data_IF_849183422894
#
_entry.id   IF_849183422894
#
_cell.length_a   1.000
_cell.length_b   1.000
_cell.length_c   1.000
_cell.angle_alpha   90.00
_cell.angle_beta   90.00
_cell.angle_gamma   90.00
#
_symmetry.space_group_name_H-M   'P 1'
#
loop_
_entity.id
_entity.type
_entity.pdbx_description
1 polymer ?
#
# COMPACT_ATOMS: atom_id res chain seq x y z
N UNK A 1 -5.23 21.62 -36.79
CA UNK A 1 -5.28 20.91 -35.65
C UNK A 1 -5.68 19.67 -35.60
N UNK A 2 -4.79 18.45 -35.76
CA UNK A 2 -5.96 17.06 -35.95
C UNK A 2 -6.49 16.94 -34.83
N UNK A 3 -7.92 17.02 -34.55
CA UNK A 3 -9.40 16.57 -33.50
C UNK A 3 -9.08 15.36 -32.94
N UNK A 4 -8.94 15.55 -31.29
CA UNK A 4 -8.70 14.93 -30.39
C UNK A 4 -9.56 14.42 -29.69
N UNK A 5 -10.55 12.91 -30.10
CA UNK A 5 -11.64 12.46 -30.28
C UNK A 5 -11.48 11.63 -29.29
N UNK A 6 -12.32 11.42 -28.40
CA UNK A 6 -12.44 10.09 -26.84
C UNK A 6 -13.71 9.15 -27.03
N UNK A 7 -12.82 8.16 -26.66
CA UNK A 7 -13.82 7.12 -26.86
C UNK A 7 -14.36 6.24 -25.85
N UNK A 8 -14.89 5.56 -25.36
CA UNK A 8 -15.26 4.77 -24.40
C UNK A 8 -15.75 3.11 -25.72
N UNK A 9 -15.02 2.26 -24.63
CA UNK A 9 -14.82 0.82 -25.58
C UNK A 9 -15.61 -0.38 -24.24
N UNK A 10 -16.39 -1.06 -24.89
CA UNK A 10 -17.12 -2.07 -24.19
C UNK A 10 -16.22 -3.44 -24.66
N UNK A 11 -15.26 -4.28 -24.16
CA UNK A 11 -15.11 -5.27 -23.93
C UNK A 11 -15.19 -6.38 -23.10
N UNK A 12 -16.01 -7.57 -23.09
CA UNK A 12 -15.91 -8.90 -22.13
C UNK A 12 -17.08 -7.82 -21.00
N UNK A 13 -18.21 -7.10 -20.79
CA UNK A 13 -18.86 -6.51 -19.92
C UNK A 13 -17.61 -5.62 -19.00
N UNK A 14 -16.76 -5.62 -19.40
CA UNK A 14 -16.24 -4.00 -18.91
C UNK A 14 -15.54 -2.99 -20.27
N UNK A 15 -15.62 -2.01 -18.99
CA UNK A 15 -15.58 -0.42 -20.20
C UNK A 15 -14.16 0.49 -19.85
N UNK A 16 -13.63 0.72 -20.69
CA UNK A 16 -12.24 2.04 -20.74
C UNK A 16 -12.44 2.85 -22.17
N UNK A 17 -11.69 3.91 -21.78
CA UNK A 17 -11.62 4.90 -22.51
C UNK A 17 -10.44 5.35 -22.70
N UNK A 18 -9.78 5.83 -24.07
CA UNK A 18 -8.65 6.22 -24.68
C UNK A 18 -9.05 7.56 -25.59
N UNK A 19 -8.30 8.08 -25.99
CA UNK A 19 -7.96 9.35 -26.22
C UNK A 19 -7.08 8.88 -27.73
N UNK A 20 -7.57 10.09 -29.04
CA UNK A 20 -6.78 9.19 -30.19
C UNK A 20 -7.28 10.69 -31.07
N UNK A 21 -5.52 10.70 -31.81
CA UNK A 21 -5.55 11.82 -33.02
C UNK A 21 -5.64 11.30 -34.21
N UNK A 22 -5.86 9.70 -34.40
CA UNK A 22 -6.36 8.91 -35.46
C UNK A 22 -7.55 9.39 -36.03
N UNK A 23 -8.38 9.95 -35.82
CA UNK A 23 -9.94 10.02 -35.70
C UNK A 23 -10.57 8.69 -36.16
N UNK A 24 -10.43 7.50 -36.21
CA UNK A 24 -10.74 6.22 -35.56
C UNK A 24 -10.80 5.29 -34.31
N UNK A 25 -11.52 4.48 -34.11
CA UNK A 25 -11.37 3.58 -32.70
C UNK A 25 -10.38 2.51 -33.50
N UNK A 26 -10.29 1.91 -34.34
CA UNK A 26 -9.13 0.86 -34.91
C UNK A 26 -7.99 1.87 -35.05
N UNK A 27 -7.51 2.99 -35.02
CA UNK A 27 -6.09 3.04 -35.22
C UNK A 27 -5.88 3.91 -33.82
N UNK A 28 -6.65 3.97 -32.92
CA UNK A 28 -6.44 4.21 -31.26
C UNK A 28 -6.25 3.05 -30.83
N UNK A 29 -7.17 1.89 -31.24
CA UNK A 29 -6.94 0.94 -30.53
C UNK A 29 -5.60 0.10 -31.01
N UNK A 30 -5.00 0.18 -32.30
CA UNK A 30 -3.74 -0.17 -33.03
C UNK A 30 -2.72 0.44 -31.94
N UNK A 31 -2.73 2.30 -31.38
CA UNK A 31 -1.97 2.54 -31.15
C UNK A 31 -1.51 2.42 -29.67
N UNK A 32 -2.67 2.26 -29.10
CA UNK A 32 -2.66 1.10 -27.53
C UNK A 32 -1.73 0.10 -27.29
N UNK A 33 -2.12 -0.84 -28.28
CA UNK A 33 -1.62 -1.65 -28.54
C UNK A 33 0.09 -1.73 -28.82
N UNK A 34 0.20 -0.89 -29.36
CA UNK A 34 1.79 -0.49 -29.90
C UNK A 34 2.42 0.03 -28.40
N UNK A 35 1.84 0.66 -27.73
CA UNK A 35 2.37 1.43 -26.20
C UNK A 35 2.77 0.11 -25.36
N UNK A 36 1.37 -0.85 -25.31
CA UNK A 36 1.52 -1.38 -24.33
C UNK A 36 2.65 -2.35 -24.76
N UNK A 37 2.91 -2.72 -25.80
CA UNK A 37 4.01 -3.49 -25.90
C UNK A 37 5.54 -2.91 -25.31
N UNK A 38 5.68 -2.01 -26.16
CA UNK A 38 6.98 -0.52 -26.17
C UNK A 38 7.15 -0.87 -24.45
N UNK A 39 5.97 -0.95 -23.52
CA UNK A 39 5.80 -0.88 -22.34
C UNK A 39 6.66 -1.53 -21.52
N UNK A 40 5.73 -3.07 -22.03
CA UNK A 40 6.09 -4.38 -21.37
C UNK A 40 7.32 -4.91 -21.72
N UNK A 41 7.60 -4.35 -22.81
CA UNK A 41 9.53 -4.55 -23.06
C UNK A 41 10.33 -3.96 -22.07
N UNK A 42 9.53 -2.90 -21.83
CA UNK A 42 10.48 -2.05 -20.59
C UNK A 42 10.39 -2.73 -19.17
N UNK A 43 9.64 -3.87 -18.83
CA UNK A 43 8.74 -4.48 -17.76
C UNK A 43 8.26 -3.08 -16.98
N UNK A 44 7.58 -2.17 -17.43
CA UNK A 44 6.70 -1.03 -16.81
C UNK A 44 5.45 -1.41 -16.37
N UNK A 45 5.20 -1.35 -15.19
CA UNK A 45 3.68 -1.18 -14.74
C UNK A 45 2.50 -0.75 -15.76
N UNK A 46 1.94 -2.04 -16.24
CA UNK A 46 0.80 -1.74 -17.26
C UNK A 46 -0.54 -1.10 -16.91
N UNK A 47 -1.05 -0.85 -16.60
CA UNK A 47 -2.52 -0.36 -16.42
C UNK A 47 -3.18 -1.45 -17.04
N UNK A 48 -4.78 -1.60 -16.09
CA UNK A 48 -5.05 -3.24 -16.31
C UNK A 48 -5.55 -3.04 -17.97
N UNK A 49 -6.21 -1.91 -18.73
CA UNK A 49 -6.48 -1.36 -20.18
C UNK A 49 -5.24 -2.05 -20.82
N UNK A 50 -4.38 -2.05 -21.12
CA UNK A 50 -3.23 -2.00 -21.14
C UNK A 50 -2.56 -3.11 -21.65
N UNK A 51 -2.67 -4.18 -20.49
CA UNK A 51 -2.26 -5.45 -20.00
C UNK A 51 -3.57 -5.97 -21.18
N UNK A 52 -4.62 -5.64 -21.11
CA UNK A 52 -5.80 -6.19 -21.31
C UNK A 52 -5.67 -6.45 -23.07
N UNK A 53 -5.34 -5.06 -23.43
CA UNK A 53 -5.06 -5.26 -24.92
C UNK A 53 -4.13 -5.95 -25.54
N UNK A 54 -3.13 -5.79 -24.59
CA UNK A 54 -1.90 -6.69 -25.10
C UNK A 54 -2.13 -8.14 -25.13
N UNK A 55 -2.89 -8.85 -23.84
CA UNK A 55 -3.20 -10.06 -24.12
C UNK A 55 -3.72 -10.77 -25.18
N UNK A 56 -4.83 -9.75 -25.36
CA UNK A 56 -6.25 -10.74 -25.54
C UNK A 56 -5.80 -10.08 -27.99
N UNK A 57 -4.76 -8.75 -27.71
CA UNK A 57 -4.84 -8.78 -29.09
C UNK A 57 -5.79 -7.64 -29.25
N UNK A 58 -6.39 -6.65 -28.38
CA UNK A 58 -7.49 -5.98 -28.17
C UNK A 58 -7.58 -5.04 -29.81
N UNK A 59 -8.69 -5.34 -30.80
CA UNK A 59 -8.83 -4.30 -31.61
C UNK A 59 -10.08 -4.17 -32.16
N UNK A 60 -10.61 -3.34 -33.34
CA UNK A 60 -11.60 -2.92 -33.67
C UNK A 60 -12.91 -3.98 -33.82
N UNK A 61 -12.56 -5.02 -34.22
CA UNK A 61 -13.10 -6.46 -34.24
C UNK A 61 -13.40 -7.13 -33.94
N UNK A 62 -12.62 -7.38 -32.42
CA UNK A 62 -13.27 -8.12 -31.20
C UNK A 62 -13.68 -7.48 -30.24
N UNK A 63 -14.00 -6.00 -30.14
CA UNK A 63 -14.59 -5.33 -29.08
C UNK A 63 -16.08 -5.52 -29.03
N UNK A 64 -17.03 -5.52 -27.73
CA UNK A 64 -18.16 -5.51 -28.03
C UNK A 64 -18.97 -4.49 -28.27
N UNK A 65 -18.36 -3.30 -27.90
CA UNK A 65 -19.18 -1.99 -28.39
C UNK A 65 -18.11 -0.77 -28.14
N UNK A 66 -18.13 0.34 -29.02
CA UNK A 66 -17.59 1.48 -28.67
C UNK A 66 -18.43 2.58 -28.57
N UNK A 67 -18.45 4.12 -28.15
CA UNK A 67 -19.09 5.48 -28.11
C UNK A 67 -18.44 6.27 -28.75
N UNK A 68 -18.59 7.31 -29.20
CA UNK A 68 -17.88 8.82 -29.12
C UNK A 68 -18.17 9.08 -27.95
N UNK A 69 -17.59 9.78 -26.85
CA UNK A 69 -17.56 10.80 -25.77
C UNK A 69 -17.50 12.31 -26.25
N UNK A 70 -16.58 12.34 -27.10
CA UNK A 70 -16.09 13.76 -27.18
C UNK A 70 -15.02 13.49 -28.28
N UNK A 71 -15.21 15.25 -28.99
CA UNK A 71 -14.34 15.56 -30.15
C UNK A 71 -14.09 17.42 -29.78
N UNK A 72 -14.89 18.04 -28.83
CA UNK A 72 -14.55 19.07 -28.54
C UNK A 72 -13.07 19.40 -27.98
N UNK A 73 -12.71 20.70 -28.30
CA UNK A 73 -11.31 20.86 -28.31
C UNK A 73 -10.94 21.43 -26.80
N UNK A 74 -12.24 22.35 -26.28
CA UNK A 74 -11.81 22.45 -24.53
C UNK A 74 -11.79 21.68 -23.81
N UNK A 75 -10.79 21.40 -23.44
CA UNK A 75 -10.38 20.58 -21.78
C UNK A 75 -11.19 19.81 -21.19
N UNK A 76 -11.84 21.17 -20.40
CA UNK A 76 -12.46 21.10 -19.36
C UNK A 76 -14.09 20.22 -19.91
N UNK A 77 -14.94 21.30 -21.06
CA UNK A 77 -15.76 20.29 -21.76
C UNK A 77 -15.58 18.78 -21.73
N UNK A 78 -14.02 18.32 -22.37
CA UNK A 78 -13.83 16.99 -22.35
C UNK A 78 -13.61 15.95 -21.20
N UNK A 79 -13.52 16.53 -19.95
CA UNK A 79 -13.76 15.96 -18.62
C UNK A 79 -15.16 16.41 -18.33
N UNK A 80 -15.85 16.92 -18.56
CA UNK A 80 -17.47 16.80 -17.81
C UNK A 80 -17.78 15.56 -18.33
N UNK A 81 -17.51 15.26 -19.47
CA UNK A 81 -18.26 14.42 -20.48
C UNK A 81 -17.81 13.22 -19.99
N UNK A 82 -16.39 12.90 -19.98
CA UNK A 82 -16.10 11.54 -19.35
C UNK A 82 -16.65 11.36 -17.88
N UNK A 83 -16.65 12.12 -17.22
CA UNK A 83 -16.88 12.00 -15.91
C UNK A 83 -18.42 11.65 -16.09
N UNK A 84 -19.23 12.64 -16.38
CA UNK A 84 -20.53 12.20 -16.81
C UNK A 84 -20.65 10.86 -17.36
N UNK A 85 -20.44 10.56 -18.64
CA UNK A 85 -20.43 9.10 -18.77
C UNK A 85 -19.37 7.95 -18.28
N UNK A 86 -18.79 8.43 -17.44
CA UNK A 86 -18.01 7.13 -16.14
C UNK A 86 -18.89 6.96 -15.18
N UNK A 87 -19.89 7.57 -14.91
CA UNK A 87 -20.81 8.19 -13.69
C UNK A 87 -22.09 7.24 -14.02
N UNK A 88 -22.36 6.78 -15.48
CA UNK A 88 -23.00 6.14 -16.07
C UNK A 88 -23.07 4.33 -15.73
N UNK A 89 -21.72 4.09 -15.27
CA UNK A 89 -21.36 2.73 -15.03
C UNK A 89 -20.96 2.23 -13.91
N UNK A 90 -21.09 0.77 -13.93
CA UNK A 90 -20.83 0.10 -12.57
C UNK A 90 -19.57 0.64 -12.44
N UNK A 91 -18.98 0.90 -11.28
CA UNK A 91 -17.28 0.90 -11.21
C UNK A 91 -16.95 -0.54 -11.09
N UNK A 92 -17.15 -1.73 -10.79
CA UNK A 92 -16.37 -2.97 -11.10
C UNK A 92 -16.45 -3.52 -12.37
N UNK A 93 -17.15 -2.13 -13.31
CA UNK A 93 -16.95 -2.71 -14.95
C UNK A 93 -16.14 -2.10 -15.13
N UNK A 94 -15.69 -0.50 -14.43
CA UNK A 94 -14.34 0.02 -15.32
C UNK A 94 -12.97 -0.64 -14.89
N UNK A 95 -12.85 -0.61 -16.60
CA UNK A 95 -11.24 -0.77 -16.13
C UNK A 95 -10.18 -0.32 -15.62
N UNK A 96 -9.03 -0.61 -14.67
CA UNK A 96 -7.92 0.40 -14.46
C UNK A 96 -7.28 0.70 -15.51
N UNK A 97 -6.79 2.08 -15.65
CA UNK A 97 -6.57 3.02 -16.59
C UNK A 97 -5.94 4.33 -16.43
N UNK A 98 -5.23 4.87 -16.90
CA UNK A 98 -4.78 6.60 -16.93
C UNK A 98 -5.57 7.04 -17.35
N UNK A 99 -6.53 8.51 -17.13
CA UNK A 99 -6.88 9.04 -17.69
C UNK A 99 -7.14 10.36 -17.22
N UNK A 100 -5.70 10.95 -17.95
CA UNK A 100 -4.85 12.58 -17.33
C UNK A 100 -5.93 13.78 -17.81
N UNK A 101 -7.23 13.25 -18.52
CA UNK A 101 -7.82 14.46 -18.94
C UNK A 101 -8.68 15.06 -17.98
N UNK A 102 -9.56 14.23 -17.02
CA UNK A 102 -10.33 14.27 -15.76
C UNK A 102 -9.74 15.69 -14.83
N UNK A 103 -8.44 15.55 -14.49
CA UNK A 103 -7.96 16.19 -13.37
C UNK A 103 -8.38 17.93 -14.13
N UNK A 104 -8.23 18.07 -15.46
CA UNK A 104 -8.37 19.80 -16.38
C UNK A 104 -9.99 20.23 -15.68
N UNK A 105 -10.89 19.26 -15.10
CA UNK A 105 -11.92 19.44 -14.19
C UNK A 105 -11.76 20.20 -12.81
N UNK A 106 -11.08 19.92 -12.08
CA UNK A 106 -10.78 20.16 -10.80
C UNK A 106 -9.77 21.80 -11.38
N UNK A 107 -8.85 21.72 -12.11
CA UNK A 107 -8.14 22.91 -12.31
C UNK A 107 -8.95 23.90 -12.72
N UNK A 108 -9.67 23.70 -14.04
CA UNK A 108 -10.58 24.93 -14.12
C UNK A 108 -11.22 25.23 -13.12
N UNK A 109 -11.88 24.66 -11.96
CA UNK A 109 -12.65 25.00 -10.82
C UNK A 109 -12.09 26.04 -10.06
N UNK A 110 -10.67 26.08 -9.87
CA UNK A 110 -9.14 26.53 -9.35
C UNK A 110 -9.26 27.90 -10.10
N UNK A 111 -9.28 27.67 -11.22
CA UNK A 111 -9.40 29.07 -11.74
C UNK A 111 -10.30 29.81 -12.29
N UNK A 112 -11.83 29.37 -11.88
CA UNK A 112 -12.79 29.87 -11.96
C UNK A 112 -12.98 31.04 -10.64
N UNK A 113 -12.28 30.04 -9.73
CA UNK A 113 -12.12 30.60 -8.12
C UNK A 113 -10.94 31.80 -7.77
N UNK A 114 -9.91 32.00 -8.83
CA UNK A 114 -9.46 32.53 -8.71
C UNK A 114 -9.46 34.16 -9.35
N UNK A 115 -10.30 33.91 -10.61
CA UNK A 115 -10.85 34.69 -11.52
C UNK A 115 -12.28 35.51 -10.90
N UNK A 116 -12.39 35.34 -9.68
CA UNK A 116 -13.94 35.11 -9.13
C UNK A 116 -15.18 35.21 -9.86
N UNK A 117 -15.04 34.45 -10.54
CA UNK A 117 -16.38 33.65 -11.30
C UNK A 117 -16.98 32.43 -10.83
N UNK A 118 -16.56 32.29 -9.53
CA UNK A 118 -17.13 30.83 -8.81
C UNK A 118 -16.71 31.29 -7.32
N UNK A 119 -17.82 31.02 -6.64
CA UNK A 119 -17.52 31.27 -5.05
C UNK A 119 -17.47 30.21 -4.26
N UNK A 120 -16.50 30.04 -3.13
CA UNK A 120 -15.85 29.29 -2.23
C UNK A 120 -16.66 28.06 -2.28
N UNK A 121 -18.02 28.33 -1.69
CA UNK A 121 -18.95 27.34 -1.06
C UNK A 121 -19.27 26.62 -2.54
N UNK A 122 -19.26 26.73 -3.59
CA UNK A 122 -19.41 26.56 -4.57
C UNK A 122 -18.06 25.29 -5.35
N UNK A 123 -17.20 25.97 -5.24
CA UNK A 123 -15.90 24.69 -5.93
C UNK A 123 -15.59 24.61 -4.61
N UNK A 124 -16.05 24.03 -3.25
CA UNK A 124 -15.12 23.31 -2.24
C UNK A 124 -16.69 21.98 -2.73
N UNK A 125 -17.86 22.39 -2.33
CA UNK A 125 -18.66 21.24 -2.52
C UNK A 125 -18.40 20.36 -4.29
N UNK A 126 -17.85 21.13 -5.14
CA UNK A 126 -17.68 20.94 -6.57
C UNK A 126 -16.41 19.30 -6.25
N UNK A 127 -15.47 19.95 -5.46
CA UNK A 127 -13.97 19.56 -5.42
C UNK A 127 -14.16 18.36 -4.81
N UNK A 128 -14.80 18.52 -3.30
CA UNK A 128 -15.21 17.17 -2.93
C UNK A 128 -16.88 16.06 -3.34
N UNK A 129 -17.01 16.75 -4.43
CA UNK A 129 -18.36 15.69 -5.24
C UNK A 129 -16.90 14.69 -6.63
N UNK A 130 -16.45 15.61 -6.73
CA UNK A 130 -15.05 15.13 -7.69
C UNK A 130 -13.75 13.84 -6.72
N UNK A 131 -13.47 14.62 -5.14
CA UNK A 131 -12.90 13.77 -4.49
C UNK A 131 -13.34 12.27 -4.30
N UNK A 132 -15.71 12.30 -4.20
CA UNK A 132 -15.75 10.99 -3.64
C UNK A 132 -16.22 10.57 -5.35
N UNK A 133 -16.08 11.22 -6.44
CA UNK A 133 -16.18 10.54 -7.43
C UNK A 133 -14.57 9.57 -7.79
N UNK A 134 -13.53 10.25 -7.47
CA UNK A 134 -12.56 9.50 -7.60
C UNK A 134 -12.52 8.27 -6.38
N UNK A 135 -12.72 8.34 -5.11
CA UNK A 135 -13.15 6.88 -4.36
C UNK A 135 -13.80 5.83 -5.27
N UNK A 136 -15.05 6.35 -5.59
CA UNK A 136 -16.06 5.70 -6.36
C UNK A 136 -15.29 4.56 -7.21
N UNK A 137 -14.36 5.43 -8.86
CA UNK A 137 -13.93 5.08 -9.43
C UNK A 137 -12.46 5.21 -8.85
N UNK A 138 -11.88 4.22 -7.91
CA UNK A 138 -10.70 4.12 -7.13
C UNK A 138 -9.70 3.36 -8.28
N UNK A 139 -10.16 2.99 -9.67
CA UNK A 139 -9.07 1.79 -10.31
C UNK A 139 -8.94 2.59 -11.29
N UNK A 140 -8.96 4.10 -11.39
CA UNK A 140 -8.94 5.64 -12.63
C UNK A 140 -7.31 5.67 -11.75
N UNK A 141 -6.14 6.10 -12.41
CA UNK A 141 -5.42 7.44 -12.47
C UNK A 141 -5.75 8.13 -13.02
N UNK A 142 -5.97 9.50 -12.74
CA UNK A 142 -6.79 10.63 -13.00
C UNK A 142 -5.71 11.72 -13.41
N UNK A 143 -4.39 11.26 -13.15
CA UNK A 143 -3.35 11.91 -13.78
C UNK A 143 -2.72 12.87 -13.31
N UNK A 144 -2.87 13.58 -11.52
CA UNK A 144 -2.72 14.16 -10.24
C UNK A 144 -1.08 14.13 -10.32
N UNK A 145 -0.48 14.82 -9.72
CA UNK A 145 1.28 15.03 -9.70
C UNK A 145 1.07 13.89 -8.14
N UNK A 146 2.53 13.95 -7.51
CA UNK A 146 2.33 13.27 -6.39
C UNK A 146 1.92 13.76 -5.44
N UNK A 147 2.28 14.93 -5.53
CA UNK A 147 2.72 16.08 -4.22
C UNK A 147 2.43 17.07 -4.62
N UNK A 148 2.48 18.62 -3.57
CA UNK A 148 2.23 19.78 -4.04
C UNK A 148 2.52 20.58 -5.02
N UNK A 149 3.97 19.96 -4.44
CA UNK A 149 5.08 21.26 -5.38
C UNK A 149 5.16 20.16 -6.27
N UNK A 150 5.19 19.36 -7.03
CA UNK A 150 5.30 18.69 -8.09
C UNK A 150 3.95 19.61 -9.04
N UNK A 151 3.07 20.58 -8.83
CA UNK A 151 2.40 21.67 -9.70
C UNK A 151 3.07 22.27 -10.76
N UNK A 152 3.26 21.93 -11.73
CA UNK A 152 3.84 22.84 -12.91
C UNK A 152 3.29 24.23 -12.84
N UNK A 153 2.15 24.23 -12.82
CA UNK A 153 1.27 25.46 -13.04
C UNK A 153 1.67 26.23 -11.88
N UNK A 154 1.70 27.84 -12.25
CA UNK A 154 2.43 28.22 -11.06
C UNK A 154 1.22 28.98 -10.28
N UNK A 155 -0.14 28.99 -11.05
CA UNK A 155 -1.50 29.71 -10.61
C UNK A 155 -2.71 29.24 -9.94
N UNK A 156 -2.26 27.79 -9.82
CA UNK A 156 -2.66 26.17 -9.02
C UNK A 156 -2.36 26.38 -7.72
N UNK A 157 -0.48 26.77 -8.09
CA UNK A 157 0.40 26.24 -6.69
C UNK A 157 0.13 27.60 -6.16
N UNK A 158 0.13 28.64 -6.43
CA UNK A 158 -0.05 30.04 -5.52
C UNK A 158 -1.51 30.06 -5.25
N UNK A 159 -2.54 29.57 -5.62
CA UNK A 159 -3.81 29.42 -4.79
C UNK A 159 -3.79 28.87 -3.98
N UNK A 160 -2.95 27.84 -3.46
CA UNK A 160 -2.75 26.95 -2.41
C UNK A 160 -2.01 27.57 -1.44
N UNK A 161 -1.33 28.64 -1.78
CA UNK A 161 -0.53 29.47 -1.04
C UNK A 161 -1.04 30.37 -0.23
N UNK A 162 -2.55 30.86 -0.92
CA UNK A 162 -3.24 31.98 -0.95
C UNK A 162 -4.85 31.58 0.32
N UNK A 163 -4.98 30.09 -0.26
CA UNK A 163 -6.27 29.72 0.71
C UNK A 163 -5.88 28.29 1.26
N UNK A 164 -5.52 28.13 2.42
CA UNK A 164 -5.21 26.59 2.81
C UNK A 164 -6.14 25.48 2.84
N UNK A 165 -7.98 26.03 2.70
CA UNK A 165 -8.76 25.31 3.03
C UNK A 165 -9.07 24.53 1.74
N UNK A 166 -8.50 25.17 -0.08
CA UNK A 166 -8.24 24.46 -1.13
C UNK A 166 -6.99 23.63 -0.84
N UNK A 167 -6.10 24.34 -0.66
CA UNK A 167 -4.58 23.61 -0.25
C UNK A 167 -5.14 22.05 0.08
N UNK A 168 -6.02 22.24 1.63
CA UNK A 168 -5.90 20.97 2.06
C UNK A 168 -7.22 19.84 1.53
N UNK A 169 -7.70 20.56 0.51
CA UNK A 169 -8.64 19.78 -0.13
C UNK A 169 -8.38 18.92 -1.32
N UNK A 170 -7.13 19.56 -2.15
CA UNK A 170 -6.18 19.31 -3.01
C UNK A 170 -5.39 18.10 -2.42
N UNK A 171 -4.72 18.24 -1.14
CA UNK A 171 -4.03 17.16 -0.63
C UNK A 171 -4.81 16.03 -0.25
N UNK A 172 -6.07 15.95 -0.17
CA UNK A 172 -7.29 14.81 -0.15
C UNK A 172 -6.96 14.32 -1.25
N UNK A 173 -7.23 15.06 -2.51
CA UNK A 173 -7.17 14.67 -4.00
C UNK A 173 -5.98 13.59 -4.38
N UNK A 174 -4.82 14.42 -3.98
CA UNK A 174 -3.20 13.71 -4.41
C UNK A 174 -3.58 12.60 -3.35
N UNK A 175 -3.44 12.44 -2.20
CA UNK A 175 -3.64 11.36 -1.84
C UNK A 175 -4.61 9.69 -2.07
N UNK A 176 -5.58 10.45 -2.70
CA UNK A 176 -6.70 9.41 -3.39
C UNK A 176 -5.72 8.88 -4.27
N UNK A 177 -5.98 10.37 -5.49
CA UNK A 177 -5.07 9.87 -6.69
C UNK A 177 -3.51 9.04 -6.79
N UNK A 178 -2.74 9.06 -6.01
CA UNK A 178 -1.55 7.88 -5.31
C UNK A 178 -2.46 6.21 -5.30
N UNK A 179 -3.31 6.17 -4.83
CA UNK A 179 -3.90 5.11 -4.13
C UNK A 179 -4.66 4.57 -5.36
N UNK A 180 -5.60 5.62 -6.28
CA UNK A 180 -6.02 5.15 -7.45
C UNK A 180 -4.86 4.50 -8.54
N UNK A 181 -3.50 5.48 -9.01
CA UNK A 181 -2.82 4.72 -9.44
C UNK A 181 -2.01 3.43 -9.37
N UNK A 182 -1.66 3.32 -8.09
CA UNK A 182 -1.70 1.77 -7.77
C UNK A 182 -2.53 0.89 -8.19
N UNK A 183 -4.00 0.97 -8.12
CA UNK A 183 -5.08 -0.27 -8.00
C UNK A 183 -5.49 0.15 -9.42
N UNK A 184 -4.87 0.96 -10.60
CA UNK A 184 -5.18 1.02 -12.07
C UNK A 184 -4.07 -0.08 -12.91
N UNK A 185 -2.87 -0.14 -12.29
CA UNK A 185 -1.81 -1.07 -12.59
C UNK A 185 -2.08 -2.49 -12.36
N UNK A 186 -1.37 -3.37 -13.25
CA UNK A 186 -0.91 -4.64 -13.05
C UNK A 186 0.09 -5.08 -12.49
N UNK A 187 0.09 -5.91 -12.13
CA UNK A 187 1.63 -6.18 -12.08
C UNK A 187 2.67 -6.74 -12.85
N UNK A 188 3.95 -6.37 -12.99
CA UNK A 188 4.35 -7.11 -14.27
C UNK A 188 4.48 -8.88 -14.38
N UNK A 189 4.16 -9.27 -15.67
CA UNK A 189 3.86 -10.79 -15.59
C UNK A 189 4.80 -11.77 -15.07
N UNK A 190 5.84 -11.40 -15.09
CA UNK A 190 7.34 -11.58 -14.25
C UNK A 190 6.74 -12.02 -12.96
N UNK A 191 6.91 -10.68 -12.50
CA UNK A 191 6.31 -10.46 -11.08
C UNK A 191 5.11 -11.75 -10.64
N UNK A 192 4.19 -11.51 -11.51
CA UNK A 192 3.12 -12.60 -11.10
C UNK A 192 3.00 -14.05 -11.12
N UNK A 193 3.57 -14.25 -12.61
CA UNK A 193 4.12 -15.95 -12.56
C UNK A 193 5.24 -16.03 -11.48
N UNK A 194 6.26 -15.23 -10.91
CA UNK A 194 7.19 -15.59 -9.93
C UNK A 194 6.79 -15.87 -9.03
N UNK A 195 5.58 -15.03 -8.32
CA UNK A 195 4.71 -15.12 -7.59
C UNK A 195 3.82 -16.24 -6.82
N UNK A 196 3.34 -16.54 -8.72
CA UNK A 196 2.33 -17.95 -8.40
C UNK A 196 3.20 -19.28 -8.69
N UNK A 197 3.89 -18.82 -9.04
CA UNK A 197 5.00 -19.75 -9.09
C UNK A 197 5.65 -20.62 -7.60
N UNK A 198 6.17 -19.54 -6.83
CA UNK A 198 6.46 -19.30 -5.72
C UNK A 198 5.75 -19.87 -4.45
N UNK A 199 4.05 -19.74 -4.52
CA UNK A 199 3.52 -20.10 -3.91
C UNK A 199 2.91 -21.41 -3.94
N UNK A 200 3.02 -21.70 -5.43
CA UNK A 200 2.57 -23.47 -5.82
C UNK A 200 3.64 -24.09 -5.64
N UNK A 201 5.10 -23.85 -5.04
CA UNK A 201 6.13 -24.64 -4.91
C UNK A 201 5.69 -24.50 -3.09
N UNK A 202 5.12 -23.99 -2.45
CA UNK A 202 5.17 -23.96 -1.12
C UNK A 202 3.76 -25.12 -1.22
N UNK A 203 2.92 -25.52 -1.73
CA UNK A 203 1.76 -26.40 -1.96
C UNK A 203 2.52 -27.56 -1.80
N UNK A 204 3.26 -27.98 -3.11
CA UNK A 204 3.54 -29.03 -3.15
C UNK A 204 4.92 -29.61 -3.23
N UNK A 205 5.27 -29.04 -1.89
CA UNK A 205 6.34 -29.31 -1.32
C UNK A 205 6.27 -29.83 0.41
N UNK A 206 6.48 -31.28 0.18
CA UNK A 206 6.21 -32.32 1.66
C UNK A 206 6.93 -31.90 2.65
N UNK A 207 7.39 -30.07 2.80
CA UNK A 207 7.43 -29.79 4.15
C UNK A 207 6.38 -30.00 5.22
N UNK A 208 6.16 -31.38 5.66
CA UNK A 208 5.10 -31.45 6.49
C UNK A 208 4.87 -30.97 7.77
N UNK A 209 5.70 -29.74 8.28
CA UNK A 209 5.90 -29.24 9.17
C UNK A 209 6.00 -27.56 9.31
N UNK A 210 5.36 -27.46 7.84
CA UNK A 210 5.57 -26.13 7.54
C UNK A 210 3.71 -25.59 8.12
N UNK A 211 3.65 -24.83 9.09
CA UNK A 211 2.60 -24.19 9.74
C UNK A 211 2.08 -23.18 8.74
N UNK A 212 0.80 -23.26 7.72
CA UNK A 212 0.48 -22.83 6.53
C UNK A 212 -0.39 -21.35 7.14
N UNK A 213 -0.69 -21.10 8.10
CA UNK A 213 -1.12 -19.68 8.72
C UNK A 213 -0.39 -18.88 8.92
N UNK A 214 0.69 -19.35 8.40
CA UNK A 214 2.45 -17.87 8.18
C UNK A 214 1.81 -17.43 6.78
N UNK A 215 1.28 -18.81 6.02
CA UNK A 215 1.64 -17.25 4.65
C UNK A 215 -0.19 -17.38 4.11
N UNK A 216 -1.17 -17.96 4.72
CA UNK A 216 -1.86 -18.19 4.11
C UNK A 216 -3.21 -17.52 4.71
N UNK A 217 -4.26 -16.99 4.92
CA UNK A 217 -5.25 -17.37 5.69
C UNK A 217 -6.78 -17.75 4.77
N UNK A 218 -6.97 -19.28 5.28
CA UNK A 218 -7.67 -19.98 4.19
C UNK A 218 -9.20 -19.23 4.71
N UNK A 219 -9.84 -18.66 5.51
CA UNK A 219 -11.12 -17.82 6.07
C UNK A 219 -11.62 -16.60 5.17
N UNK A 220 -10.13 -16.03 4.68
CA UNK A 220 -10.17 -14.50 4.16
C UNK A 220 -9.81 -14.91 1.97
N UNK A 221 -9.68 -16.58 2.06
CA UNK A 221 -9.04 -17.08 0.49
C UNK A 221 -7.60 -15.98 0.23
N UNK A 222 -6.90 -15.56 1.20
CA UNK A 222 -5.41 -14.85 0.94
C UNK A 222 -4.50 -16.00 1.54
N UNK A 223 -3.46 -16.07 0.02
CA UNK A 223 -2.28 -16.92 -0.22
C UNK A 223 -1.23 -15.63 -0.47
N UNK A 224 -0.41 -15.91 0.75
CA UNK A 224 0.88 -14.81 0.77
C UNK A 224 0.73 -14.25 1.81
N UNK A 225 1.01 -14.03 3.45
CA UNK A 225 0.92 -13.02 4.11
C UNK A 225 2.37 -12.04 4.50
N UNK A 226 1.99 -10.75 4.38
CA UNK A 226 3.23 -10.35 5.14
C UNK A 226 3.13 -10.00 7.10
N UNK A 227 3.83 -9.68 7.43
CA UNK A 227 3.86 -9.66 8.83
C UNK A 227 4.76 -8.50 9.86
N UNK A 228 3.97 -7.67 10.36
CA UNK A 228 4.24 -6.14 11.01
C UNK A 228 3.98 -7.16 12.44
N UNK A 229 5.23 -6.50 13.13
CA UNK A 229 4.98 -7.05 14.56
C UNK A 229 5.83 -5.51 15.69
N UNK A 230 5.01 -5.71 16.63
CA UNK A 230 5.14 -4.30 17.47
C UNK A 230 4.42 -4.41 18.67
N UNK A 231 4.28 -3.52 19.89
CA UNK A 231 4.21 -3.11 20.84
C UNK A 231 2.58 -2.63 20.93
N UNK A 232 1.69 -3.15 21.92
CA UNK A 232 0.27 -2.97 21.66
C UNK A 232 -0.26 -1.48 21.72
N UNK A 233 0.81 -0.79 22.20
CA UNK A 233 0.83 0.99 22.26
C UNK A 233 0.71 1.64 20.79
N UNK A 234 2.18 0.76 20.24
CA UNK A 234 2.08 1.12 18.25
C UNK A 234 1.47 0.51 17.87
N UNK A 235 0.56 -0.31 17.88
CA UNK A 235 -0.12 -1.21 17.39
C UNK A 235 -2.20 -0.06 17.70
N UNK A 236 -1.99 0.49 18.38
CA UNK A 236 -3.06 1.03 18.73
C UNK A 236 -3.21 2.43 17.99
N UNK A 237 -1.90 2.80 17.96
CA UNK A 237 -1.42 4.23 17.36
C UNK A 237 -1.86 4.00 15.56
N UNK A 238 -1.16 2.68 15.52
CA UNK A 238 -1.24 1.97 13.60
C UNK A 238 -2.67 1.85 13.42
N UNK A 239 -3.77 1.01 13.76
CA UNK A 239 -4.37 1.03 13.69
C UNK A 239 -5.64 2.66 13.89
N UNK A 240 -5.35 3.27 14.51
CA UNK A 240 -6.08 4.82 14.89
C UNK A 240 -5.67 5.71 13.59
N UNK A 241 -4.45 5.82 13.07
CA UNK A 241 -3.56 6.39 11.85
C UNK A 241 -3.90 5.80 10.45
N UNK A 242 -4.48 4.80 10.91
CA UNK A 242 -4.40 3.42 9.32
C UNK A 242 -2.97 3.47 8.78
N UNK A 243 -2.03 3.43 8.68
CA UNK A 243 -0.89 3.40 8.88
C UNK A 243 0.50 2.71 9.68
N UNK A 244 1.32 2.05 8.99
CA UNK A 244 2.58 1.76 9.65
C UNK A 244 3.64 2.13 9.00
N UNK A 245 4.26 3.27 9.67
CA UNK A 245 5.43 4.18 9.51
C UNK A 245 6.97 3.69 9.25
N UNK A 246 7.69 4.09 8.71
CA UNK A 246 9.14 3.91 8.99
C UNK A 246 9.95 4.50 10.06
N UNK A 247 11.03 4.17 10.53
CA UNK A 247 11.52 4.85 11.72
C UNK A 247 11.80 6.09 11.51
N UNK A 248 12.35 6.74 10.68
CA UNK A 248 12.96 8.12 10.53
C UNK A 248 11.92 8.45 10.03
N UNK A 249 10.83 8.39 9.37
CA UNK A 249 9.30 9.15 9.21
C UNK A 249 8.18 8.74 10.70
N UNK A 250 8.44 8.18 11.06
CA UNK A 250 7.72 8.17 12.90
C UNK A 250 8.16 9.41 13.69
N UNK A 251 9.56 9.58 13.51
CA UNK A 251 9.94 10.68 14.32
C UNK A 251 9.49 12.46 14.38
N UNK A 252 9.10 12.34 12.98
CA UNK A 252 8.43 13.52 12.73
C UNK A 252 6.91 13.45 13.45
N UNK A 253 6.01 12.58 13.02
CA UNK A 253 4.67 12.44 13.54
C UNK A 253 4.33 11.96 14.89
N UNK A 254 5.48 11.33 15.26
CA UNK A 254 5.31 10.69 17.19
C UNK A 254 4.42 9.10 17.18
N UNK A 255 4.35 8.70 16.14
CA UNK A 255 3.63 7.07 15.74
C UNK A 255 4.31 6.16 16.56
N UNK A 256 5.39 5.89 16.73
CA UNK A 256 5.65 4.96 17.54
C UNK A 256 5.79 5.52 19.15
N UNK A 257 5.85 4.75 20.15
CA UNK A 257 5.92 4.87 21.20
C UNK A 257 7.03 4.29 21.35
N UNK A 258 6.86 2.73 21.18
CA UNK A 258 8.24 1.97 21.35
C UNK A 258 9.30 1.85 20.67
N UNK A 259 10.58 1.67 20.56
CA UNK A 259 11.43 0.56 19.54
C UNK A 259 10.99 -0.64 19.40
N UNK A 260 11.00 -0.81 18.50
CA UNK A 260 10.91 -2.60 18.10
C UNK A 260 12.19 -3.61 18.13
N UNK A 261 13.07 -2.86 18.56
CA UNK A 261 14.61 -3.27 18.67
C UNK A 261 15.68 -2.66 19.34
N UNK A 262 16.80 -2.85 19.71
CA UNK A 262 17.33 -2.37 20.77
C UNK A 262 18.54 -1.23 20.34
N UNK A 263 18.57 -0.31 20.46
CA UNK A 263 19.32 0.94 20.10
C UNK A 263 20.86 0.31 19.06
N UNK A 264 21.53 -0.27 20.08
CA UNK A 264 22.81 -1.20 19.28
C UNK A 264 22.06 -1.69 18.06
N UNK A 265 21.20 -2.31 17.65
CA UNK A 265 20.34 -2.79 16.66
C UNK A 265 19.82 -1.86 15.40
N UNK A 266 19.72 -0.72 16.06
CA UNK A 266 19.05 0.46 14.97
C UNK A 266 20.27 1.17 15.26
N UNK A 267 20.43 1.58 15.67
CA UNK A 267 22.09 2.88 15.77
C UNK A 267 23.29 2.55 14.92
N UNK A 268 23.44 0.94 15.36
CA UNK A 268 25.03 0.33 15.07
C UNK A 268 24.85 -0.87 14.17
N UNK A 269 23.79 -1.22 14.15
CA UNK A 269 24.20 -2.76 12.83
C UNK A 269 23.48 -2.41 11.71
N UNK A 270 22.24 -1.65 11.70
CA UNK A 270 21.54 -1.48 10.55
C UNK A 270 21.88 0.02 10.29
N UNK A 271 22.05 0.03 8.49
CA UNK A 271 22.23 0.98 8.14
C UNK A 271 21.35 2.16 7.81
N UNK A 272 21.78 3.65 7.86
CA UNK A 272 20.54 4.75 8.04
C UNK A 272 19.31 4.51 7.11
N UNK A 273 19.59 4.06 5.74
CA UNK A 273 18.95 3.97 4.60
C UNK A 273 17.91 3.04 4.89
N UNK A 274 17.96 1.74 5.57
CA UNK A 274 17.23 0.58 5.67
C UNK A 274 15.74 1.62 6.89
N UNK A 275 16.08 2.49 7.71
CA UNK A 275 15.36 3.24 8.58
C UNK A 275 14.41 4.36 7.90
N UNK A 276 14.49 4.38 6.63
CA UNK A 276 13.41 4.77 5.68
C UNK A 276 12.67 4.04 5.08
N UNK A 277 12.45 2.50 5.27
CA UNK A 277 10.95 1.53 4.62
C UNK A 277 10.65 1.29 6.06
N UNK A 278 9.49 1.37 6.07
CA UNK A 278 8.60 0.38 6.78
C UNK A 278 8.55 -0.91 6.62
N UNK A 279 8.58 -1.70 7.39
CA UNK A 279 9.41 -3.24 7.27
C UNK A 279 8.25 -4.18 7.75
N UNK A 280 8.01 -5.61 7.10
CA UNK A 280 7.24 -6.88 6.96
C UNK A 280 8.22 -7.61 6.55
N UNK A 281 7.56 -8.91 7.47
CA UNK A 281 8.09 -10.41 7.26
C UNK A 281 7.38 -10.75 7.04
N UNK A 282 7.77 -12.15 6.24
CA UNK A 282 6.99 -13.22 5.28
C UNK A 282 6.41 -14.08 6.46
N UNK A 283 7.13 -14.20 7.77
CA UNK A 283 6.66 -14.66 8.51
C UNK A 283 6.83 -14.24 10.09
N UNK A 284 5.69 -15.11 11.20
CA UNK A 284 5.72 -13.94 12.58
C UNK A 284 7.27 -14.36 13.02
N UNK A 285 7.37 -15.32 12.95
CA UNK A 285 8.78 -15.82 13.52
C UNK A 285 10.45 -15.09 13.47
N UNK A 286 10.87 -14.13 14.22
CA UNK A 286 11.91 -13.85 14.17
C UNK A 286 12.76 -14.20 15.66
N UNK A 287 14.10 -14.91 15.01
CA UNK A 287 15.25 -15.05 15.27
C UNK A 287 15.49 -14.27 17.10
N UNK A 288 14.96 -13.21 17.19
CA UNK A 288 15.21 -12.36 18.20
C UNK A 288 13.85 -11.73 19.07
N UNK A 289 12.61 -12.33 18.78
CA UNK A 289 11.43 -12.02 19.01
C UNK A 289 11.46 -12.11 20.53
N UNK A 290 11.82 -13.46 21.12
CA UNK A 290 11.64 -13.59 22.69
C UNK A 290 12.58 -12.61 23.47
N UNK A 291 14.09 -11.83 23.37
CA UNK A 291 14.76 -11.28 23.30
C UNK A 291 14.05 -10.13 23.54
N UNK A 292 12.88 -9.25 22.18
CA UNK A 292 12.52 -7.96 22.25
C UNK A 292 11.49 -8.16 23.33
N UNK A 293 10.50 -9.52 23.67
CA UNK A 293 9.84 -9.72 24.24
C UNK A 293 9.88 -9.93 25.96
N UNK A 294 11.52 -9.85 26.12
CA UNK A 294 12.08 -9.36 27.68
C UNK A 294 12.07 -11.20 28.14
N UNK A 295 11.79 -12.21 27.20
CA UNK A 295 11.76 -13.76 28.02
C UNK A 295 12.97 -14.10 27.57
N UNK A 296 14.10 -14.90 28.33
CA UNK A 296 15.27 -15.38 28.88
C UNK A 296 15.21 -16.76 29.09
N UNK A 297 16.16 -17.49 28.70
CA UNK A 297 16.42 -19.01 28.93
C UNK A 297 16.77 -19.06 30.72
N UNK A 298 16.88 -20.14 31.01
CA UNK A 298 17.46 -20.22 32.81
C UNK A 298 18.66 -19.66 32.77
N UNK A 299 19.52 -19.52 31.96
CA UNK A 299 20.57 -18.71 32.14
C UNK A 299 20.85 -17.37 32.08
N UNK A 300 19.84 -16.77 32.15
CA UNK A 300 19.52 -14.93 31.76
C UNK A 300 20.74 -14.39 32.63
N UNK A 301 20.75 -14.46 33.89
CA UNK A 301 21.55 -14.06 34.60
C UNK A 301 22.69 -13.81 34.40
N UNK A 302 23.35 -14.55 33.64
CA UNK A 302 24.84 -14.61 33.73
C UNK A 302 25.07 -14.50 32.46
N UNK A 303 23.90 -13.82 31.20
CA UNK A 303 24.26 -13.05 29.99
C UNK A 303 24.36 -11.26 29.58
N UNK A 304 25.95 -11.75 29.98
CA UNK A 304 26.74 -10.61 29.68
C UNK A 304 26.29 -9.48 28.69
N UNK A 305 25.40 -9.49 27.69
CA UNK A 305 24.99 -9.06 26.69
C UNK A 305 23.15 -7.83 27.58
N UNK A 306 22.97 -8.57 28.44
CA UNK A 306 21.66 -7.34 29.23
C UNK A 306 22.57 -6.58 29.64
N UNK A 307 23.56 -6.39 30.43
CA UNK A 307 23.98 -5.13 31.28
C UNK A 307 24.42 -4.17 30.29
N UNK A 308 24.20 -4.37 29.07
CA UNK A 308 24.84 -3.48 27.99
C UNK A 308 24.08 -2.94 27.24
N UNK A 309 22.29 -3.20 27.09
CA UNK A 309 20.98 -2.88 26.32
C UNK A 309 20.13 -1.93 26.89
N UNK A 310 20.36 -0.29 26.96
CA UNK A 310 19.47 0.00 27.95
C UNK A 310 18.13 -0.11 26.64
N UNK A 311 16.81 -0.03 27.15
CA UNK A 311 15.80 0.67 26.62
C UNK A 311 14.52 2.04 27.12
N UNK A 312 14.28 2.26 25.46
CA UNK A 312 13.89 3.74 25.94
C UNK A 312 12.56 4.61 26.99
N UNK A 313 11.98 3.42 27.41
CA UNK A 313 10.79 3.79 28.01
C UNK A 313 10.96 3.29 29.34
N UNK A 314 11.75 2.35 29.81
CA UNK A 314 11.55 1.33 30.78
C UNK A 314 13.00 1.43 30.87
N UNK A 315 13.53 2.28 31.46
CA UNK A 315 14.90 2.11 32.24
C UNK A 315 15.46 1.44 33.16
N UNK A 316 15.10 0.75 33.69
CA UNK A 316 15.29 -0.74 34.29
C UNK A 316 14.69 -1.89 33.74
N UNK A 317 14.23 -2.03 32.79
CA UNK A 317 13.98 -3.61 32.19
C UNK A 317 14.38 -4.08 30.82
N UNK A 318 14.82 -5.33 30.68
CA UNK A 318 14.92 -5.85 29.50
C UNK A 318 14.83 -6.18 27.78
N UNK A 319 13.09 -5.56 27.77
CA UNK A 319 12.10 -5.87 27.46
C UNK A 319 11.80 -4.68 26.58
N UNK A 320 11.91 -5.02 25.11
CA UNK A 320 11.72 -3.39 24.02
C UNK A 320 9.70 -3.87 23.55
N UNK A 321 9.52 -4.79 23.91
CA UNK A 321 8.24 -5.44 22.94
C UNK A 321 7.08 -6.12 24.49
N UNK A 322 6.62 -5.72 25.66
CA UNK A 322 6.55 -6.03 26.19
C UNK A 322 5.02 -7.17 26.33
N UNK A 323 4.21 -6.60 25.23
CA UNK A 323 2.70 -6.79 25.15
C UNK A 323 2.96 -6.90 23.25
N UNK A 324 3.34 -7.72 22.84
CA UNK A 324 3.64 -7.79 21.59
C UNK A 324 2.25 -8.40 20.81
N UNK A 325 2.00 -7.60 19.37
CA UNK A 325 0.97 -7.98 18.64
C UNK A 325 1.71 -7.62 16.77
N UNK A 326 1.06 -8.82 16.44
CA UNK A 326 1.02 -8.92 15.11
C UNK A 326 -0.41 -8.29 14.31
N UNK A 327 0.45 -8.06 12.88
CA UNK A 327 -0.53 -7.70 12.21
C UNK A 327 -0.26 -7.82 10.77
N UNK A 328 -1.52 -8.54 10.04
CA UNK A 328 -1.08 -9.03 8.67
C UNK A 328 -1.70 -8.35 6.91
N UNK A 329 -0.87 -8.60 6.43
CA UNK A 329 -1.59 -8.07 4.68
C UNK A 329 -1.43 -9.00 4.16
N UNK A 330 -2.55 -9.11 2.89
CA UNK A 330 -2.21 -9.67 1.64
C UNK A 330 -1.07 -8.96 0.88
N UNK A 331 0.41 -9.78 0.67
CA UNK A 331 1.46 -9.42 0.28
C UNK A 331 0.92 -8.97 -1.45
N UNK A 332 0.44 -10.30 -1.81
CA UNK A 332 -0.01 -9.72 -3.85
C UNK A 332 -0.70 -8.52 -3.53
N UNK A 333 -1.52 -7.98 -2.68
CA UNK A 333 -2.56 -7.00 -2.40
C UNK A 333 -1.28 -5.45 -2.63
N UNK A 334 -0.28 -5.58 -1.40
CA UNK A 334 0.92 -5.04 -1.39
C UNK A 334 1.47 -4.79 -2.32
N UNK A 335 1.90 -5.81 -3.25
CA UNK A 335 2.83 -5.65 -4.22
C UNK A 335 2.26 -4.49 -5.44
N UNK A 336 0.75 -4.72 -5.14
CA UNK A 336 0.06 -3.82 -6.06
C UNK A 336 -0.01 -2.41 -5.35
N UNK A 337 0.40 -2.10 -4.18
CA UNK A 337 0.30 -0.85 -3.49
C UNK A 337 1.92 -0.05 -3.87
N UNK A 338 2.78 -1.48 -4.23
CA UNK A 338 4.29 -0.61 -4.29
C UNK A 338 5.19 -0.72 -2.96
N UNK A 339 6.17 -1.04 -3.36
CA UNK A 339 6.87 -2.02 -1.90
C UNK A 339 8.24 -2.27 -2.60
N UNK A 340 9.21 -2.89 -2.62
CA UNK A 340 9.64 -4.09 -2.70
C UNK A 340 10.38 -5.56 -1.94
N UNK A 341 10.86 -6.57 -2.03
CA UNK A 341 11.06 -7.66 -1.67
C UNK A 341 12.69 -7.35 -1.63
N UNK A 342 13.16 -7.72 -0.57
CA UNK A 342 14.75 -8.02 0.10
C UNK A 342 15.33 -9.19 -0.31
N UNK A 343 16.35 -9.13 -1.31
CA UNK A 343 17.14 -10.47 -1.02
C UNK A 343 16.95 -11.31 0.13
N UNK A 344 17.50 -10.87 1.08
CA UNK A 344 17.41 -11.15 2.42
C UNK A 344 17.44 -10.09 3.55
N UNK A 345 17.40 -10.64 4.93
CA UNK A 345 17.63 -9.71 6.04
C UNK A 345 18.51 -7.87 5.67
N UNK A 346 17.56 -6.96 5.77
CA UNK A 346 18.02 -5.55 5.89
C UNK A 346 18.87 -5.40 7.43
N UNK A 347 19.03 -6.36 8.01
CA UNK A 347 19.58 -6.45 9.68
C UNK A 347 21.13 -6.49 9.80
N UNK A 348 22.22 -5.83 9.41
CA UNK A 348 23.54 -6.06 10.30
C UNK A 348 24.00 -5.25 9.09
N UNK A 349 25.36 -5.36 9.34
CA UNK A 349 27.02 -4.48 8.35
C UNK A 349 26.77 -4.71 6.61
N UNK A 350 26.75 -6.28 6.85
CA UNK A 350 26.70 -6.73 5.25
C UNK A 350 25.46 -6.54 4.11
N UNK A 351 24.76 -5.52 4.19
CA UNK A 351 23.27 -4.70 3.59
C UNK A 351 24.23 -3.44 2.49
N UNK A 352 24.28 -3.76 1.50
CA UNK A 352 24.80 -2.70 0.78
C UNK A 352 24.41 -1.01 0.94
N UNK A 353 25.22 -0.40 0.64
CA UNK A 353 25.10 0.80 1.14
C UNK A 353 23.81 1.91 -0.26
N UNK A 354 23.77 1.21 -1.31
CA UNK A 354 22.94 1.22 -2.49
C UNK A 354 21.87 0.36 -2.24
N UNK A 355 20.12 0.95 -1.78
CA UNK A 355 19.08 -0.03 -1.38
C UNK A 355 19.08 -0.90 -2.90
N UNK A 356 19.37 -0.91 -3.80
CA UNK A 356 18.80 -1.10 -5.50
C UNK A 356 19.55 -2.43 -5.36
N UNK A 357 20.74 -2.85 -4.97
CA UNK A 357 21.43 -4.05 -4.78
C UNK A 357 20.63 -4.82 -4.00
N UNK A 358 19.75 -4.59 -3.19
CA UNK A 358 18.99 -5.51 -1.89
C UNK A 358 17.83 -5.50 -2.24
N UNK A 359 17.46 -5.43 -3.49
CA UNK A 359 15.54 -5.88 -3.81
C UNK A 359 15.64 -6.37 -4.65
N UNK A 360 14.59 -7.77 -4.88
CA UNK A 360 14.54 -8.22 -5.37
C UNK A 360 12.94 -7.99 -6.35
N UNK A 361 12.79 -7.28 -7.10
CA UNK A 361 11.16 -6.21 -7.56
C UNK A 361 10.84 -7.92 -8.48
N UNK A 362 11.51 -8.34 -8.80
CA UNK A 362 10.87 -9.59 -10.10
C UNK A 362 10.68 -10.74 -9.20
N UNK A 363 10.83 -10.46 -8.14
CA UNK A 363 10.71 -11.83 -7.18
C UNK A 363 11.21 -13.22 -7.70
N UNK A 364 12.41 -13.28 -8.14
CA UNK A 364 12.71 -14.40 -8.49
C UNK A 364 13.85 -14.80 -7.39
N UNK A 365 14.40 -13.92 -6.74
CA UNK A 365 14.84 -14.87 -5.77
C UNK A 365 14.22 -15.32 -4.61
N UNK A 366 13.27 -14.25 -4.28
CA UNK A 366 11.88 -15.00 -3.64
C UNK A 366 11.21 -16.27 -3.95
N UNK A 367 11.02 -16.27 -5.51
CA UNK A 367 10.70 -17.88 -5.96
C UNK A 367 11.72 -18.99 -5.66
N UNK A 368 13.06 -18.82 -5.62
CA UNK A 368 13.93 -19.69 -5.80
C UNK A 368 13.86 -20.20 -4.11
N UNK A 369 13.79 -19.03 -3.16
CA UNK A 369 14.38 -19.40 -1.67
C UNK A 369 12.91 -19.55 -0.99
N UNK A 370 11.84 -19.34 -1.35
CA UNK A 370 10.44 -19.52 -0.91
C UNK A 370 10.47 -20.40 0.51
N UNK A 371 10.72 -21.85 0.15
CA UNK A 371 11.30 -22.91 1.16
C UNK A 371 12.20 -22.22 1.99
N UNK A 372 12.75 -21.65 1.79
CA UNK A 372 14.25 -21.40 2.32
C UNK A 372 13.14 -19.78 3.61
N UNK A 373 12.81 -19.16 3.12
CA UNK A 373 12.24 -18.23 3.97
C UNK A 373 11.59 -18.99 4.99
N UNK A 374 10.76 -19.69 4.14
CA UNK A 374 9.68 -20.92 5.41
C UNK A 374 9.94 -21.43 6.45
N UNK A 375 11.44 -22.17 5.96
CA UNK A 375 11.74 -23.43 6.82
C UNK A 375 12.47 -22.76 8.18
N UNK A 376 12.05 -23.68 9.03
CA UNK A 376 13.32 -23.62 10.70
C UNK A 376 14.48 -23.41 10.14
N UNK A 377 15.20 -24.36 9.62
CA UNK A 377 16.77 -24.37 9.62
C UNK A 377 17.15 -23.97 8.63
N UNK A 378 16.83 -23.18 7.71
CA UNK A 378 17.45 -22.28 6.81
C UNK A 378 18.51 -21.04 7.21
N UNK A 379 19.18 -20.62 6.95
CA UNK A 379 19.82 -19.27 7.61
C UNK A 379 19.14 -18.22 7.93
N UNK A 380 19.46 -17.51 8.83
CA UNK A 380 18.85 -16.41 9.12
C UNK A 380 18.39 -14.97 8.31
N UNK A 381 19.65 -15.14 7.66
CA UNK A 381 19.49 -14.19 6.60
C UNK A 381 18.44 -14.12 5.44
N UNK A 382 18.34 -14.81 5.41
CA UNK A 382 16.63 -15.56 4.08
C UNK A 382 15.53 -15.69 5.12
N UNK A 383 15.53 -16.20 5.91
CA UNK A 383 14.65 -16.37 6.70
C UNK A 383 13.74 -15.18 7.20
N UNK A 384 14.62 -13.70 7.22
CA UNK A 384 14.54 -12.77 7.55
C UNK A 384 14.54 -11.45 5.91
N UNK A 385 13.90 -12.49 5.10
CA UNK A 385 13.65 -11.63 3.83
C UNK A 385 12.63 -10.94 4.25
N UNK A 386 12.20 -10.10 4.12
CA UNK A 386 11.47 -8.59 4.23
C UNK A 386 10.62 -7.94 3.05
N UNK A 387 9.42 -8.03 3.19
CA UNK A 387 8.75 -6.83 2.24
C UNK A 387 9.03 -5.10 2.58
N UNK A 388 9.35 -4.37 1.74
CA UNK A 388 9.33 -2.99 2.65
C UNK A 388 8.97 -1.97 1.71
N UNK A 389 8.25 -1.03 2.58
CA UNK A 389 7.28 0.09 1.85
C UNK A 389 8.70 1.75 2.09
N UNK A 390 8.70 2.30 1.26
CA UNK A 390 9.48 3.58 1.88
C UNK A 390 8.34 4.28 1.88
N UNK A 391 9.03 4.84 3.77
CA UNK A 391 8.06 6.14 4.50
C UNK A 391 6.56 5.52 5.40
N UNK A 392 6.40 4.79 4.81
CA UNK A 392 5.19 4.12 5.13
C UNK A 392 3.97 3.71 4.28
N UNK A 393 3.19 2.48 5.02
CA UNK A 393 2.35 1.76 4.44
C UNK A 393 0.97 2.07 4.82
N UNK A 394 0.06 3.04 3.92
CA UNK A 394 -1.62 3.64 4.69
C UNK A 394 -2.45 2.22 4.25
N UNK A 395 -3.56 2.03 4.91
CA UNK A 395 -4.62 1.46 5.00
C UNK A 395 -6.16 1.39 5.33
N UNK A 396 -6.86 0.84 4.76
CA UNK A 396 -8.22 0.79 5.42
C UNK A 396 -8.48 -0.57 6.56
N UNK A 397 -9.35 -0.42 7.33
CA UNK A 397 -9.66 -2.00 8.10
C UNK A 397 -9.79 -3.02 7.08
N UNK A 398 -10.48 -3.13 6.07
CA UNK A 398 -10.49 -3.99 5.24
C UNK A 398 -9.38 -4.82 4.33
N UNK A 399 -8.57 -3.47 4.29
CA UNK A 399 -6.92 -4.30 4.19
C UNK A 399 -6.36 -5.46 5.23
N UNK A 400 -6.85 -4.94 6.22
CA UNK A 400 -6.33 -5.86 7.41
C UNK A 400 -6.73 -7.43 7.24
N UNK A 401 -5.53 -8.66 7.55
CA UNK A 401 -6.68 -9.89 7.18
C UNK A 401 -6.64 -10.19 8.61
N UNK A 402 -5.63 -10.20 9.06
CA UNK A 402 -5.52 -10.66 10.34
C UNK A 402 -4.95 -9.60 11.79
N UNK A 403 -5.55 -9.55 13.07
CA UNK A 403 -4.26 -9.07 14.34
C UNK A 403 -4.55 -10.07 14.93
N UNK A 404 -3.15 -10.65 15.34
CA UNK A 404 -3.06 -11.96 16.70
C UNK A 404 -2.73 -11.32 17.53
N UNK A 405 -3.12 -11.80 18.97
CA UNK A 405 -2.63 -11.73 20.63
C UNK A 405 -2.85 -12.83 20.92
N UNK A 406 -2.19 -12.55 22.29
CA UNK A 406 -1.93 -14.01 22.74
C UNK A 406 -3.03 -14.59 23.64
N UNK A 407 -3.64 -13.44 24.81
CA UNK A 407 -4.83 -13.91 25.29
C UNK A 407 -5.93 -12.59 24.63
N UNK A 408 -7.13 -13.53 25.67
CA UNK A 408 -8.46 -12.20 26.05
C UNK A 408 -8.21 -11.14 26.40
N UNK A 409 -7.51 -10.92 27.07
CA UNK A 409 -7.10 -9.87 27.62
C UNK A 409 -6.42 -8.73 27.34
N UNK A 410 -5.79 -9.56 26.10
CA UNK A 410 -4.70 -8.43 25.33
C UNK A 410 -6.00 -7.36 23.87
N UNK A 411 -6.70 -8.62 23.71
CA UNK A 411 -7.59 -8.31 22.82
C UNK A 411 -8.42 -7.37 23.40
N UNK A 412 -9.48 -7.37 24.85
CA UNK A 412 -10.16 -6.65 25.24
C UNK A 412 -8.78 -5.01 25.38
N UNK A 413 -7.51 -5.41 25.85
CA UNK A 413 -7.25 -4.22 26.23
C UNK A 413 -6.77 -3.39 24.89
N UNK A 414 -6.48 -3.98 23.56
CA UNK A 414 -6.33 -3.40 22.27
C UNK A 414 -7.75 -2.73 22.16
N UNK A 415 -9.11 -3.49 22.33
CA UNK A 415 -9.97 -2.75 21.83
C UNK A 415 -10.52 -1.27 22.43
N UNK A 416 -10.09 -1.58 23.61
CA UNK A 416 -10.14 -0.55 24.65
C UNK A 416 -9.59 0.57 24.39
N UNK A 417 -8.24 0.55 24.51
CA UNK A 417 -7.26 1.22 23.55
C UNK A 417 -7.86 2.08 22.33
N UNK A 418 -8.38 1.32 20.92
CA UNK A 418 -9.09 2.04 20.42
C UNK A 418 -9.82 3.27 20.39
N UNK A 419 -10.74 2.50 21.77
CA UNK A 419 -12.22 3.58 22.12
C UNK A 419 -11.73 4.46 22.86
N UNK A 420 -10.39 4.49 23.53
CA UNK A 420 -9.76 5.44 24.19
C UNK A 420 -9.45 6.46 23.63
N UNK A 421 -8.24 5.83 22.67
CA UNK A 421 -7.91 6.88 21.66
C UNK A 421 -8.66 7.57 20.72
N UNK A 422 -10.20 6.73 20.78
CA UNK A 422 -11.21 7.63 19.88
C UNK A 422 -11.64 8.60 21.00
N UNK A 423 -12.01 8.57 22.13
CA UNK A 423 -12.30 9.05 23.66
C UNK A 423 -11.39 10.61 23.87
N UNK A 424 -10.06 10.39 23.96
CA UNK A 424 -8.88 11.09 24.28
C UNK A 424 -8.61 12.50 22.95
N UNK A 425 -9.13 12.03 21.88
CA UNK A 425 -8.49 12.62 20.58
C UNK A 425 -9.86 13.12 20.16
N UNK A 426 -10.94 13.31 20.17
CA UNK A 426 -12.12 13.90 20.05
C UNK A 426 -12.35 15.24 20.38
N UNK A 427 -11.52 15.85 21.30
CA UNK A 427 -11.14 16.94 21.89
C UNK A 427 -11.37 18.56 20.58
N UNK A 428 -10.60 17.96 19.56
CA UNK A 428 -10.55 18.80 18.28
C UNK A 428 -10.99 18.50 17.05
N UNK A 429 -12.35 18.81 16.35
CA UNK A 429 -13.46 18.24 15.85
C UNK A 429 -13.09 18.24 14.49
N UNK A 430 -11.99 18.34 14.10
CA UNK A 430 -11.82 18.72 12.26
C UNK A 430 -10.74 17.78 11.71
N UNK A 431 -10.59 16.83 12.13
CA UNK A 431 -9.22 15.96 11.91
C UNK A 431 -9.72 14.33 11.80
N UNK A 432 -10.18 13.92 12.60
CA UNK A 432 -10.18 12.68 12.83
C UNK A 432 -11.84 11.86 12.23
N UNK A 433 -11.43 10.46 11.67
CA UNK A 433 -12.11 9.51 10.92
C UNK A 433 -12.55 8.82 12.35
N UNK A 434 -14.19 9.10 12.89
CA UNK A 434 -14.44 8.13 13.82
C UNK A 434 -13.94 6.71 13.66
N UNK A 435 -12.95 6.02 14.38
CA UNK A 435 -12.63 4.73 14.63
C UNK A 435 -13.89 4.16 15.19
N UNK A 436 -14.59 3.08 14.48
CA UNK A 436 -15.62 2.41 14.56
C UNK A 436 -14.88 0.90 14.63
N UNK A 437 -14.66 0.50 16.05
CA UNK A 437 -13.87 -0.76 16.45
C UNK A 437 -14.94 -2.12 16.39
N UNK A 438 -15.96 -1.77 15.85
CA UNK A 438 -16.74 -3.19 15.22
C UNK A 438 -15.96 -3.52 13.80
N UNK A 439 -15.11 -2.51 13.27
CA UNK A 439 -14.27 -3.02 12.46
C UNK A 439 -13.37 -3.93 12.47
N UNK A 440 -13.01 -3.94 13.51
CA UNK A 440 -11.59 -4.88 14.12
C UNK A 440 -11.69 -6.22 15.24
N UNK A 441 -13.21 -5.88 15.37
CA UNK A 441 -13.21 -7.12 16.60
C UNK A 441 -12.95 -8.39 16.18
N UNK A 442 -14.00 -8.57 14.80
CA UNK A 442 -13.33 -9.76 14.02
C UNK A 442 -11.88 -10.59 13.36
N UNK A 443 -11.07 -9.42 13.22
CA UNK A 443 -10.02 -9.25 12.67
C UNK A 443 -8.93 -9.49 13.79
N UNK A 444 -9.39 -9.30 15.07
CA UNK A 444 -8.70 -9.78 16.09
C UNK A 444 -8.60 -10.90 16.85
N UNK A 445 -7.82 -11.71 16.47
CA UNK A 445 -7.91 -13.57 16.80
C UNK A 445 -6.58 -13.52 18.01
N UNK A 446 -6.97 -14.64 19.48
CA UNK A 446 -6.49 -14.84 20.31
C UNK A 446 -5.49 -16.03 19.83
N UNK A 447 -4.81 -16.18 19.57
CA UNK A 447 -3.81 -17.20 19.02
C UNK A 447 -2.27 -17.21 19.74
N UNK A 448 -2.20 -17.71 20.85
CA UNK A 448 -0.93 -17.97 21.79
C UNK A 448 0.34 -18.58 20.78
N UNK A 449 0.17 -19.63 19.73
CA UNK A 449 1.22 -20.40 19.42
C UNK A 449 1.75 -20.10 18.15
N UNK A 450 1.13 -18.75 17.21
CA UNK A 450 2.07 -17.43 16.32
C UNK A 450 3.13 -17.25 17.38
N UNK A 451 3.07 -16.96 19.30
CA UNK A 451 4.00 -16.20 19.57
C UNK A 451 4.51 -17.08 20.15
N UNK A 452 4.47 -18.37 20.19
CA UNK A 452 5.21 -19.40 21.13
C UNK A 452 6.34 -20.21 20.19
N UNK A 453 7.48 -20.35 20.42
CA UNK A 453 8.40 -21.24 20.19
C UNK A 453 7.67 -22.79 20.71
N UNK A 454 7.46 -23.64 20.01
CA UNK A 454 7.71 -24.85 20.51
C UNK A 454 9.34 -25.12 21.12
N UNK A 455 9.10 -25.61 22.19
CA UNK A 455 10.79 -25.97 22.63
C UNK A 455 10.47 -27.44 22.08
N UNK A 456 11.30 -27.73 21.30
CA UNK A 456 11.14 -28.91 20.64
C UNK A 456 12.71 -29.32 21.54
N UNK A 457 12.81 -30.63 22.16
CA UNK A 457 13.63 -31.29 22.83
C UNK A 457 14.58 -31.17 22.26
#
# INVERSE_FOLDING_TARGET
MKKKTIYRVKFNNKYFWFKTTAGSVKLGLKRQLTTAKAQNTKHEKLTQVKDLILREKINSNNIDDYSLISENNDKYEQAKYIIKDITTINPRQVLGQKITMVKEYAYRLVFMYLDETLDFSILYKSLQCFLDFMKRYSNIDFGFPENISMFYDKEIYNCFIKDRRIEDLFIKILKQNKLNKFRSENLPDIVLNNYNEAYKKLSNNYLQVLDKTWYMDERNDVKGLIWHFTDINNMANILSYLRIESKNYSKQDKLAINDNASSKVNETLTKSWVHDYARFYFRPKTPTQYRNEGIFGRNGHLNRRLENNVGEIWEKKPAHLPIPIFITFSFKKQLFLGGHVTKKSLAGKSVSDNPLDEFDDNLTLFKEKICQIYDKYSPNNIKQTEFVVKNYMSFIPDDIVNIFVRTEIEKLALLTMLAEHNAKYFDKKDQHKKIDIKNYVDKIIVNPTIFLMMLEN
#
